data_IF_792892270710
#
_entry.id   IF_792892270710
#
_cell.length_a   1.000
_cell.length_b   1.000
_cell.length_c   1.000
_cell.angle_alpha   90.00
_cell.angle_beta   90.00
_cell.angle_gamma   90.00
#
_symmetry.space_group_name_H-M   'P 1'
#
loop_
_entity.id
_entity.type
_entity.pdbx_description
1 polymer ?
#
# COMPACT_ATOMS: atom_id res chain seq x y z
N UNK A 1 4.43 -8.47 -25.08
CA UNK A 1 5.43 -8.28 -24.22
C UNK A 1 4.93 -7.94 -22.89
N UNK A 2 5.20 -9.01 -21.64
CA UNK A 2 4.80 -8.79 -20.60
C UNK A 2 6.02 -8.16 -19.48
N UNK A 3 5.10 -6.77 -18.94
CA UNK A 3 6.62 -6.21 -18.61
C UNK A 3 6.47 -6.36 -16.91
N UNK A 4 7.49 -6.54 -16.31
CA UNK A 4 8.18 -7.06 -14.74
C UNK A 4 8.64 -5.54 -14.27
N UNK A 5 8.78 -4.66 -13.43
CA UNK A 5 9.13 -4.35 -12.46
C UNK A 5 9.85 -4.95 -11.35
N UNK A 6 10.72 -4.80 -10.73
CA UNK A 6 11.45 -4.99 -9.70
C UNK A 6 12.46 -4.27 -9.48
N UNK A 7 12.51 -3.76 -8.15
CA UNK A 7 13.75 -3.03 -7.49
C UNK A 7 14.12 -3.70 -6.36
N UNK A 8 15.69 -3.11 -5.63
CA UNK A 8 15.74 -3.16 -4.43
C UNK A 8 15.23 -1.85 -3.94
N UNK A 9 14.89 -1.83 -2.05
CA UNK A 9 14.41 -0.85 -1.46
C UNK A 9 14.87 -1.17 0.01
N UNK A 10 15.46 0.08 0.44
CA UNK A 10 16.78 0.04 1.41
C UNK A 10 16.55 0.15 2.45
N UNK A 11 15.10 0.61 2.49
CA UNK A 11 14.47 1.66 3.71
C UNK A 11 13.02 2.02 4.01
N UNK A 12 11.96 1.38 4.91
CA UNK A 12 10.82 1.88 4.92
C UNK A 12 10.89 3.31 5.48
N UNK A 13 11.78 4.38 5.87
CA UNK A 13 11.48 5.66 5.57
C UNK A 13 10.89 6.44 4.66
N UNK A 14 9.47 6.93 5.11
CA UNK A 14 8.64 7.13 4.07
C UNK A 14 9.08 8.21 3.18
N UNK A 15 10.04 9.10 2.88
CA UNK A 15 10.83 9.61 1.91
C UNK A 15 11.13 8.41 1.04
N UNK A 16 11.99 7.91 1.41
CA UNK A 16 12.72 7.08 1.14
C UNK A 16 12.00 5.47 -0.11
N UNK A 17 11.18 5.28 1.12
CA UNK A 17 10.29 4.42 0.65
C UNK A 17 9.23 4.88 -0.68
N UNK A 18 8.87 6.34 -0.62
CA UNK A 18 8.10 6.61 -1.81
C UNK A 18 8.58 6.86 -2.80
N UNK A 19 9.87 7.53 -3.14
CA UNK A 19 10.41 7.67 -3.97
C UNK A 19 10.91 6.23 -4.89
N UNK A 20 10.87 4.73 -3.74
CA UNK A 20 11.63 3.53 -4.20
C UNK A 20 9.74 3.17 -5.24
N UNK A 21 8.69 3.67 -4.50
CA UNK A 21 7.64 2.82 -5.35
C UNK A 21 7.13 3.87 -6.20
N UNK A 22 7.21 4.87 -6.35
CA UNK A 22 7.40 5.68 -7.63
C UNK A 22 8.30 5.16 -8.77
N UNK A 23 9.30 4.91 -8.00
CA UNK A 23 10.46 4.42 -9.43
C UNK A 23 9.81 2.54 -9.72
N UNK A 24 9.16 1.76 -8.79
CA UNK A 24 8.49 0.90 -9.13
C UNK A 24 7.71 0.71 -9.88
N UNK A 25 6.44 1.85 -9.91
CA UNK A 25 5.48 1.82 -10.82
C UNK A 25 5.88 2.50 -11.92
N UNK A 26 7.03 3.04 -12.54
CA UNK A 26 6.81 4.17 -13.50
C UNK A 26 7.12 2.98 -14.96
N UNK A 27 7.90 1.87 -14.77
CA UNK A 27 7.75 1.10 -16.01
C UNK A 27 5.99 0.53 -16.78
N UNK A 28 5.26 0.65 -15.31
CA UNK A 28 3.77 0.51 -15.24
C UNK A 28 2.97 1.26 -16.03
N UNK A 29 3.39 2.57 -16.06
CA UNK A 29 2.61 4.06 -16.47
C UNK A 29 2.13 4.28 -14.98
N UNK A 30 3.32 3.55 -14.08
CA UNK A 30 3.04 4.75 -12.64
C UNK A 30 1.12 4.51 -12.35
N UNK A 31 1.15 4.86 -11.25
CA UNK A 31 -0.36 5.13 -10.00
C UNK A 31 -1.54 5.29 -11.19
N UNK A 32 -1.24 6.23 -11.87
CA UNK A 32 -2.14 7.20 -12.88
C UNK A 32 -2.80 5.79 -14.02
N UNK A 33 -2.12 4.81 -14.53
CA UNK A 33 -2.19 3.55 -14.86
C UNK A 33 -3.48 3.07 -14.30
N UNK A 34 -3.44 2.58 -13.13
CA UNK A 34 -4.18 1.67 -12.78
C UNK A 34 -5.47 2.35 -11.48
N UNK A 35 -5.37 3.71 -11.62
CA UNK A 35 -6.22 4.50 -10.82
C UNK A 35 -6.66 6.08 -11.77
N UNK A 36 -8.05 5.95 -11.75
CA UNK A 36 -8.66 6.77 -12.46
C UNK A 36 -9.46 8.11 -11.35
N UNK A 37 -9.51 9.52 -11.74
CA UNK A 37 -10.44 10.50 -10.91
C UNK A 37 -11.65 9.67 -10.44
N UNK A 38 -11.88 9.77 -9.09
CA UNK A 38 -12.85 9.28 -8.52
C UNK A 38 -13.44 7.68 -8.02
N UNK A 39 -11.78 6.97 -8.80
CA UNK A 39 -12.16 5.62 -8.31
C UNK A 39 -12.46 5.19 -6.42
N UNK A 40 -13.06 4.42 -6.25
CA UNK A 40 -12.71 4.20 -4.61
C UNK A 40 -11.99 3.02 -4.92
N UNK A 41 -11.19 2.43 -4.49
CA UNK A 41 -9.65 1.92 -4.63
C UNK A 41 -9.40 1.36 -3.12
N UNK A 42 -10.18 -0.21 -3.29
CA UNK A 42 -9.66 -0.99 -1.43
C UNK A 42 -8.29 -1.26 -1.54
N UNK A 43 -7.65 -0.65 -0.92
CA UNK A 43 -6.19 -1.21 -0.17
C UNK A 43 -6.68 -2.56 1.02
N UNK A 44 -6.01 -3.77 0.15
CA UNK A 44 -5.57 -4.64 1.15
C UNK A 44 -4.59 -5.11 1.98
N UNK A 45 -4.29 -4.22 2.99
CA UNK A 45 -2.63 -4.38 3.80
C UNK A 45 -2.61 -5.47 4.56
N UNK A 46 -3.04 -6.90 4.48
CA UNK A 46 -2.71 -8.23 5.12
C UNK A 46 -3.24 -7.82 6.01
N UNK A 47 -4.14 -7.29 7.26
CA UNK A 47 -4.11 -7.27 8.45
C UNK A 47 -4.71 -8.44 9.27
N UNK A 48 -3.71 -9.55 8.77
CA UNK A 48 -4.22 -11.18 9.80
C UNK A 48 -4.63 -10.98 11.35
N UNK A 49 -3.74 -10.67 11.86
CA UNK A 49 -3.84 -10.68 13.17
C UNK A 49 -3.47 -8.94 13.78
N UNK A 50 -3.79 -8.65 15.08
CA UNK A 50 -3.29 -7.66 15.85
C UNK A 50 -1.77 -8.13 16.36
N UNK A 51 -1.06 -7.73 15.30
CA UNK A 51 0.51 -8.06 15.15
C UNK A 51 1.02 -6.79 16.13
N UNK A 52 1.71 -7.35 17.47
CA UNK A 52 2.92 -5.79 17.20
C UNK A 52 3.88 -5.73 16.33
N UNK A 53 4.43 -4.55 16.02
CA UNK A 53 5.28 -3.99 14.99
C UNK A 53 6.48 -4.89 14.96
N UNK A 54 6.70 -5.70 14.21
CA UNK A 54 7.83 -6.41 14.39
C UNK A 54 8.23 -7.70 13.96
N UNK A 55 6.54 -8.52 14.28
CA UNK A 55 6.99 -9.50 13.39
C UNK A 55 5.94 -10.32 12.29
N UNK A 56 6.58 -8.76 11.24
CA UNK A 56 6.02 -8.91 10.15
C UNK A 56 5.20 -9.36 9.50
N UNK A 57 3.69 -9.78 9.99
CA UNK A 57 2.64 -10.65 10.29
C UNK A 57 1.60 -9.74 9.35
N UNK A 58 1.67 -8.31 9.13
CA UNK A 58 0.81 -7.38 8.58
C UNK A 58 1.41 -6.54 7.97
N UNK A 59 1.20 -6.25 6.50
CA UNK A 59 2.33 -4.96 5.80
C UNK A 59 2.62 -3.86 6.68
N UNK A 60 3.81 -3.51 6.42
CA UNK A 60 4.11 -2.04 6.76
C UNK A 60 3.30 -1.30 6.52
N UNK A 61 2.91 -0.05 7.76
CA UNK A 61 1.91 1.23 7.71
C UNK A 61 2.28 2.00 6.86
N UNK A 62 4.07 2.05 6.74
CA UNK A 62 4.92 3.12 5.88
C UNK A 62 4.67 2.53 4.46
N UNK A 63 4.36 1.53 3.98
CA UNK A 63 3.54 1.01 2.62
C UNK A 63 2.54 1.54 1.97
N UNK A 64 1.53 1.30 2.98
CA UNK A 64 -0.25 1.30 3.27
C UNK A 64 0.03 2.77 3.19
N UNK A 65 0.56 3.80 3.80
CA UNK A 65 0.46 5.10 3.86
C UNK A 65 1.21 5.48 2.47
N UNK A 66 1.89 5.36 1.88
CA UNK A 66 2.56 5.82 0.52
C UNK A 66 2.14 4.91 -0.63
N UNK A 67 1.23 4.10 -0.77
CA UNK A 67 0.61 3.68 -1.74
C UNK A 67 -1.00 4.50 -1.72
N UNK A 68 -1.49 4.81 -0.02
CA UNK A 68 -2.55 5.67 -0.22
C UNK A 68 -2.50 7.03 -0.52
N UNK A 69 -1.49 7.77 -0.46
CA UNK A 69 -0.94 8.90 -1.08
C UNK A 69 -0.89 8.99 -2.56
N UNK A 70 -0.33 8.05 -3.04
CA UNK A 70 0.01 7.83 -4.36
C UNK A 70 -1.87 7.86 -5.27
N UNK A 71 -2.37 7.10 -4.37
CA UNK A 71 -4.04 6.56 -4.93
C UNK A 71 -4.46 8.46 -5.10
N UNK A 72 -4.39 8.79 -4.13
CA UNK A 72 -4.90 10.39 -3.72
C UNK A 72 -4.43 11.45 -4.51
N UNK A 73 -3.48 11.04 -5.20
CA UNK A 73 -2.27 11.94 -6.08
C UNK A 73 -3.06 11.65 -7.85
N UNK A 74 -3.87 10.53 -7.73
CA UNK A 74 -4.28 10.23 -8.99
C UNK A 74 -5.74 10.00 -9.06
N UNK A 75 -6.06 10.99 -7.70
CA UNK A 75 -7.62 11.38 -8.03
C UNK A 75 -8.19 10.44 -7.33
N UNK A 76 -8.00 9.23 -7.22
CA UNK A 76 -8.79 8.26 -6.46
C UNK A 76 -8.98 8.33 -4.90
N UNK A 77 -10.19 7.40 -4.34
CA UNK A 77 -10.31 7.50 -3.15
C UNK A 77 -9.77 6.39 -2.85
N UNK A 78 -9.21 5.86 -1.76
CA UNK A 78 -8.07 4.63 -1.09
C UNK A 78 -9.24 4.57 -0.03
N UNK A 79 -9.53 3.66 0.14
CA UNK A 79 -9.98 2.98 1.72
C UNK A 79 -9.56 1.60 1.99
N UNK A 80 -9.55 1.08 3.37
CA UNK A 80 -9.07 0.07 3.78
C UNK A 80 -9.94 -0.72 4.38
N UNK A 81 -9.79 -2.31 3.78
CA UNK A 81 -10.47 -3.42 4.03
C UNK A 81 -9.54 -4.52 4.02
N UNK A 82 -10.10 -5.67 5.10
CA UNK A 82 -9.47 -6.82 4.94
C UNK A 82 -10.43 -7.80 6.02
N UNK A 83 -10.14 -8.64 5.88
CA UNK A 83 -10.75 -10.07 6.40
C UNK A 83 -9.94 -11.17 7.50
N UNK A 84 -9.08 -10.14 8.59
CA UNK A 84 -8.61 -10.50 9.96
C UNK A 84 -9.13 -12.07 10.14
N UNK A 85 -8.64 -12.59 10.35
CA UNK A 85 -9.19 -14.48 11.05
C UNK A 85 -9.51 -14.08 13.03
N UNK A 86 -8.85 -12.91 13.10
CA UNK A 86 -9.33 -12.23 14.77
C UNK A 86 -9.45 -11.05 14.59
N UNK A 87 -10.68 -10.43 15.21
CA UNK A 87 -11.24 -9.29 15.68
C UNK A 87 -11.82 -8.63 13.94
N UNK A 88 -11.87 -7.33 14.09
CA UNK A 88 -12.35 -6.45 12.89
C UNK A 88 -11.08 -6.10 12.53
N UNK A 89 -11.06 -5.43 10.77
CA UNK A 89 -10.17 -4.95 10.15
C UNK A 89 -9.59 -3.45 11.31
N UNK A 90 -10.93 -2.84 11.38
CA UNK A 90 -10.30 -1.87 12.13
C UNK A 90 -10.15 -1.73 13.31
N UNK A 91 -10.02 -2.77 14.24
CA UNK A 91 -9.44 -3.48 15.07
C UNK A 91 -7.76 -4.05 15.18
N UNK A 92 -7.80 -4.55 14.19
CA UNK A 92 -6.11 -4.71 13.63
C UNK A 92 -5.28 -3.83 13.31
N UNK A 93 -6.03 -2.75 12.35
CA UNK A 93 -5.60 -1.82 12.43
C UNK A 93 -5.49 -0.59 13.27
N UNK A 94 -6.01 -1.05 14.18
CA UNK A 94 -5.72 0.18 15.32
C UNK A 94 -4.70 -0.25 16.52
N UNK A 95 -4.45 -1.59 16.74
CA UNK A 95 -3.10 -2.31 17.44
C UNK A 95 -2.21 -2.13 16.99
#
# INVERSE_FOLDING_TARGET
MQTVSLIHADSYNRQLLRASLERLLEPLGGMSAFVKKGNSVLLKPNLLTAGRPGKECITRPEIVYCVAQLVKEAGGKPFFGDSPAFGSARGVAKA
#
